data_IF_884628914154
#
_entry.id   IF_884628914154
#
_cell.length_a   1.000
_cell.length_b   1.000
_cell.length_c   1.000
_cell.angle_alpha   90.00
_cell.angle_beta   90.00
_cell.angle_gamma   90.00
#
_symmetry.space_group_name_H-M   'P 1'
#
loop_
_entity.id
_entity.type
_entity.pdbx_description
1 polymer ?
#
# COMPACT_ATOMS: atom_id res chain seq x y z
N UNK A 1 -47.24 -50.90 -7.53
CA UNK A 1 -45.84 -51.21 -6.77
C UNK A 1 -45.47 -52.52 -7.17
N UNK A 2 -44.41 -52.34 -7.63
CA UNK A 2 -43.01 -52.20 -7.41
C UNK A 2 -42.40 -51.92 -8.94
N UNK A 3 -41.33 -50.95 -8.46
CA UNK A 3 -40.32 -50.45 -9.29
C UNK A 3 -39.01 -51.55 -9.70
N UNK A 4 -38.44 -51.50 -10.62
CA UNK A 4 -36.79 -52.27 -10.54
C UNK A 4 -36.98 -51.97 -12.66
N UNK A 5 -36.57 -51.06 -13.32
CA UNK A 5 -35.35 -50.09 -13.29
C UNK A 5 -33.84 -50.93 -14.45
N UNK A 6 -33.04 -50.68 -15.05
CA UNK A 6 -32.20 -50.84 -15.40
C UNK A 6 -31.52 -52.68 -15.64
N UNK A 7 -30.99 -52.44 -16.87
CA UNK A 7 -30.64 -52.42 -18.30
C UNK A 7 -29.94 -53.17 -18.90
N UNK A 8 -29.65 -53.29 -19.93
CA UNK A 8 -28.85 -53.92 -21.52
C UNK A 8 -28.06 -55.05 -20.70
N UNK A 9 -27.75 -56.02 -21.05
CA UNK A 9 -27.02 -57.03 -21.14
C UNK A 9 -25.74 -56.56 -21.51
N UNK A 10 -24.94 -56.29 -20.95
CA UNK A 10 -23.60 -55.76 -21.52
C UNK A 10 -22.81 -57.01 -22.04
N UNK A 11 -22.70 -57.54 -23.64
CA UNK A 11 -22.02 -58.74 -24.19
C UNK A 11 -20.40 -58.24 -23.99
N UNK A 12 -20.42 -58.77 -23.00
CA UNK A 12 -18.23 -59.12 -22.97
C UNK A 12 -17.83 -59.46 -24.27
N UNK A 13 -17.24 -58.98 -25.10
CA UNK A 13 -16.60 -59.71 -26.19
C UNK A 13 -15.69 -60.51 -25.36
N UNK A 14 -15.52 -61.24 -26.01
CA UNK A 14 -14.25 -62.48 -25.00
C UNK A 14 -12.97 -61.36 -25.13
N UNK A 15 -12.63 -61.24 -24.67
CA UNK A 15 -10.94 -60.95 -24.52
C UNK A 15 -10.07 -61.85 -24.55
N UNK A 16 -10.00 -62.75 -26.00
CA UNK A 16 -9.16 -63.77 -26.58
C UNK A 16 -7.65 -63.12 -26.36
N UNK A 17 -7.30 -62.58 -24.65
CA UNK A 17 -5.52 -62.08 -24.35
C UNK A 17 -5.66 -63.73 -24.50
N UNK A 18 -4.62 -63.75 -26.37
CA UNK A 18 -3.41 -64.85 -26.42
C UNK A 18 -2.42 -64.82 -25.19
N UNK A 19 -2.74 -65.34 -24.13
CA UNK A 19 -1.56 -65.43 -23.19
C UNK A 19 -0.37 -66.08 -23.99
N UNK A 20 0.50 -64.94 -24.31
CA UNK A 20 2.17 -65.46 -24.92
C UNK A 20 2.59 -66.00 -23.63
N UNK A 21 2.83 -67.41 -23.35
CA UNK A 21 3.35 -67.77 -22.54
C UNK A 21 4.78 -68.29 -23.45
N UNK A 22 5.67 -66.97 -22.42
CA UNK A 22 7.45 -66.75 -22.86
C UNK A 22 8.08 -68.06 -22.86
N UNK A 23 7.59 -68.59 -21.86
CA UNK A 23 8.00 -70.61 -22.16
C UNK A 23 6.57 -71.66 -22.26
N UNK A 24 7.35 -72.21 -23.39
CA UNK A 24 6.42 -73.30 -23.86
C UNK A 24 6.41 -74.42 -22.98
N UNK A 25 4.75 -74.91 -22.88
CA UNK A 25 4.24 -75.65 -22.20
C UNK A 25 4.99 -77.14 -22.58
N UNK A 26 5.59 -77.36 -20.82
CA UNK A 26 6.62 -78.96 -21.09
C UNK A 26 5.03 -80.23 -21.90
N UNK A 27 5.75 -80.54 -23.19
CA UNK A 27 4.42 -81.77 -23.09
C UNK A 27 4.59 -83.10 -22.40
N UNK A 28 3.47 -83.89 -22.68
CA UNK A 28 3.09 -85.06 -20.99
C UNK A 28 4.60 -85.78 -20.76
N UNK A 29 5.01 -85.94 -19.30
CA UNK A 29 5.76 -86.74 -19.53
C UNK A 29 5.95 -88.61 -19.57
N UNK A 30 6.66 -88.85 -20.14
CA UNK A 30 7.11 -90.59 -20.47
C UNK A 30 6.80 -91.19 -19.25
N UNK A 31 5.59 -92.28 -19.32
CA UNK A 31 5.01 -92.95 -18.07
C UNK A 31 5.72 -94.23 -17.85
N UNK A 32 6.54 -94.89 -16.61
CA UNK A 32 6.66 -96.19 -17.15
C UNK A 32 5.55 -97.32 -17.26
N UNK A 33 4.52 -96.90 -17.52
CA UNK A 33 2.66 -97.69 -17.52
C UNK A 33 2.43 -97.37 -19.04
N UNK A 34 3.37 -96.39 -19.92
CA UNK A 34 3.21 -96.28 -21.03
C UNK A 34 3.64 -97.55 -22.29
N UNK A 35 2.83 -97.81 -23.10
CA UNK A 35 3.66 -98.93 -24.45
C UNK A 35 4.86 -98.85 -24.51
N UNK A 36 5.65 -99.72 -24.92
CA UNK A 36 7.15 -99.28 -25.52
C UNK A 36 7.28 -98.27 -26.79
N UNK A 37 6.04 -97.82 -27.18
CA UNK A 37 6.57 -96.90 -28.60
C UNK A 37 5.87 -95.38 -28.34
N UNK A 38 4.79 -95.25 -27.05
CA UNK A 38 4.11 -94.22 -26.82
C UNK A 38 5.53 -93.87 -25.73
N UNK A 39 6.09 -94.86 -24.95
CA UNK A 39 6.99 -93.95 -23.91
C UNK A 39 8.11 -93.13 -24.91
N UNK A 40 8.33 -94.16 -25.96
CA UNK A 40 9.58 -93.14 -26.85
C UNK A 40 9.28 -91.97 -27.31
N UNK A 41 8.38 -92.16 -27.73
CA UNK A 41 7.52 -90.85 -28.86
C UNK A 41 7.68 -89.62 -27.58
N UNK A 42 6.97 -90.15 -26.50
CA UNK A 42 6.59 -89.07 -25.41
C UNK A 42 8.21 -88.61 -25.03
N UNK A 43 8.87 -89.45 -25.07
CA UNK A 43 10.26 -89.32 -24.22
C UNK A 43 11.26 -88.63 -25.02
N UNK A 44 11.17 -88.68 -26.31
CA UNK A 44 11.76 -87.86 -27.57
C UNK A 44 11.61 -86.41 -27.43
N UNK A 45 10.00 -86.09 -27.64
CA UNK A 45 9.49 -84.95 -27.63
C UNK A 45 9.66 -84.31 -25.98
N UNK A 46 10.00 -85.34 -25.09
CA UNK A 46 10.25 -84.11 -23.58
C UNK A 46 11.78 -83.86 -23.49
N UNK A 47 12.71 -84.63 -24.63
CA UNK A 47 14.33 -84.12 -24.55
C UNK A 47 13.90 -82.98 -25.32
N UNK A 48 13.38 -82.93 -26.73
CA UNK A 48 13.25 -81.94 -27.67
C UNK A 48 12.98 -80.83 -26.71
N UNK A 49 11.55 -80.53 -26.11
CA UNK A 49 11.13 -79.79 -25.11
C UNK A 49 11.89 -78.93 -24.21
N UNK A 50 13.31 -79.70 -23.70
CA UNK A 50 13.98 -79.61 -22.54
C UNK A 50 15.09 -78.37 -23.09
N UNK A 51 15.46 -78.81 -24.41
CA UNK A 51 16.52 -78.21 -25.04
C UNK A 51 15.67 -76.61 -25.17
N UNK A 52 14.79 -76.70 -25.78
CA UNK A 52 14.30 -75.32 -26.09
C UNK A 52 13.55 -74.53 -24.87
N UNK A 53 13.36 -74.96 -23.63
CA UNK A 53 13.15 -74.82 -21.98
C UNK A 53 14.38 -74.06 -21.79
N UNK A 54 15.49 -74.63 -22.00
CA UNK A 54 16.51 -73.85 -21.18
C UNK A 54 16.77 -72.60 -22.25
N UNK A 55 16.90 -72.65 -23.21
CA UNK A 55 16.90 -71.38 -24.52
C UNK A 55 16.06 -70.13 -23.89
N UNK A 56 14.60 -70.65 -23.52
CA UNK A 56 13.66 -69.86 -23.48
C UNK A 56 13.81 -69.08 -22.03
N UNK A 57 14.17 -70.14 -20.83
CA UNK A 57 14.21 -69.54 -19.53
C UNK A 57 16.15 -69.18 -19.60
N UNK A 58 16.65 -68.79 -20.21
CA UNK A 58 18.04 -67.66 -20.88
C UNK A 58 17.69 -66.41 -21.28
N UNK A 59 16.32 -66.63 -22.48
CA UNK A 59 15.95 -65.25 -22.73
C UNK A 59 14.91 -64.60 -21.57
N UNK A 60 14.13 -65.27 -21.15
CA UNK A 60 13.35 -64.74 -19.76
C UNK A 60 14.40 -64.11 -18.71
N UNK A 61 15.80 -64.86 -18.32
CA UNK A 61 16.73 -64.34 -17.39
C UNK A 61 17.25 -62.66 -17.87
N UNK A 62 17.67 -63.21 -19.61
CA UNK A 62 18.30 -61.54 -19.62
C UNK A 62 17.23 -60.31 -19.53
N UNK A 63 15.88 -60.65 -20.22
CA UNK A 63 14.63 -59.72 -20.04
C UNK A 63 14.87 -59.05 -18.81
N UNK A 64 14.30 -60.05 -17.29
CA UNK A 64 14.40 -59.59 -16.01
C UNK A 64 15.30 -58.85 -15.57
N UNK A 65 17.15 -59.26 -16.81
CA UNK A 65 17.85 -58.71 -16.00
C UNK A 65 18.26 -56.89 -16.65
N UNK A 66 17.32 -57.28 -17.45
CA UNK A 66 17.37 -55.10 -17.99
C UNK A 66 16.83 -54.60 -17.18
N UNK A 67 15.75 -54.78 -16.47
CA UNK A 67 14.75 -54.11 -15.32
C UNK A 67 15.43 -52.82 -14.54
N UNK A 68 16.60 -52.50 -14.60
CA UNK A 68 17.18 -51.44 -13.52
C UNK A 68 17.13 -50.06 -14.25
N UNK A 69 16.21 -49.65 -13.60
CA UNK A 69 16.18 -48.29 -14.05
C UNK A 69 17.00 -47.03 -13.07
N UNK A 70 18.08 -47.77 -12.05
CA UNK A 70 18.93 -47.00 -11.23
C UNK A 70 20.41 -47.36 -11.95
N UNK A 71 21.33 -46.15 -12.20
CA UNK A 71 22.40 -46.04 -12.67
C UNK A 71 23.78 -44.93 -11.23
N UNK A 72 24.70 -45.30 -11.88
CA UNK A 72 25.73 -43.98 -11.58
C UNK A 72 26.73 -43.68 -12.71
N UNK A 73 27.39 -42.59 -12.08
CA UNK A 73 27.87 -41.61 -12.94
C UNK A 73 29.02 -41.27 -12.64
N UNK A 74 30.11 -40.80 -13.83
CA UNK A 74 31.18 -40.13 -12.77
C UNK A 74 31.20 -38.69 -14.18
N UNK A 75 30.47 -38.83 -15.05
CA UNK A 75 30.19 -37.63 -15.68
C UNK A 75 30.27 -36.43 -15.75
N UNK A 76 31.33 -35.45 -15.28
CA UNK A 76 31.28 -34.33 -14.90
C UNK A 76 29.89 -33.67 -15.56
N UNK A 77 29.51 -32.85 -14.76
CA UNK A 77 28.27 -31.71 -15.24
C UNK A 77 28.03 -30.88 -14.41
N UNK A 78 27.67 -29.57 -14.27
CA UNK A 78 27.15 -28.86 -14.20
C UNK A 78 26.17 -28.73 -14.06
N UNK A 79 25.27 -28.74 -12.66
CA UNK A 79 24.24 -28.65 -12.24
C UNK A 79 23.46 -27.08 -13.11
N UNK A 80 22.32 -27.69 -13.55
CA UNK A 80 21.70 -26.51 -14.75
C UNK A 80 20.21 -26.65 -15.57
N UNK A 81 19.36 -26.32 -15.68
CA UNK A 81 18.43 -26.89 -16.80
C UNK A 81 18.91 -27.01 -18.30
N UNK A 82 17.95 -28.03 -18.98
CA UNK A 82 18.59 -27.88 -20.58
C UNK A 82 19.12 -29.14 -20.94
N UNK A 83 19.41 -29.20 -21.86
CA UNK A 83 20.42 -30.83 -22.39
C UNK A 83 21.72 -31.39 -21.56
N UNK A 84 21.82 -32.41 -20.88
CA UNK A 84 22.65 -33.26 -20.00
C UNK A 84 22.79 -34.36 -20.78
N UNK A 85 23.86 -34.85 -20.81
CA UNK A 85 24.23 -35.75 -21.36
C UNK A 85 25.12 -37.18 -19.89
N UNK A 86 25.00 -38.11 -19.81
CA UNK A 86 25.32 -39.32 -18.92
C UNK A 86 26.15 -40.28 -19.72
N UNK A 87 27.26 -41.04 -19.10
CA UNK A 87 27.87 -42.13 -19.25
C UNK A 87 27.32 -42.86 -17.84
N UNK A 88 26.37 -43.78 -18.29
CA UNK A 88 25.95 -44.51 -17.17
C UNK A 88 26.61 -46.14 -17.52
N UNK A 89 26.05 -47.20 -16.66
CA UNK A 89 26.41 -48.26 -16.63
C UNK A 89 25.43 -49.02 -18.26
N UNK A 90 26.10 -49.80 -19.21
CA UNK A 90 25.06 -50.28 -20.22
C UNK A 90 24.03 -51.38 -19.48
N UNK A 91 23.04 -51.87 -20.71
CA UNK A 91 21.82 -52.16 -20.07
C UNK A 91 21.09 -51.93 -19.00
N UNK A 92 20.75 -50.81 -18.96
CA UNK A 92 19.53 -50.71 -18.03
C UNK A 92 18.26 -50.09 -19.15
N UNK A 93 17.23 -49.84 -18.60
CA UNK A 93 16.01 -49.88 -18.97
C UNK A 93 15.86 -48.48 -18.66
N UNK A 94 16.67 -47.39 -19.43
CA UNK A 94 15.89 -46.05 -19.66
C UNK A 94 15.39 -45.56 -20.87
N UNK A 95 13.88 -45.27 -20.55
CA UNK A 95 13.51 -45.40 -22.17
C UNK A 95 12.99 -43.71 -22.29
N UNK A 96 13.27 -43.12 -23.68
CA UNK A 96 12.65 -42.01 -23.60
C UNK A 96 11.43 -41.63 -23.38
N UNK A 97 11.31 -40.29 -22.70
CA UNK A 97 9.88 -39.77 -22.04
C UNK A 97 9.69 -39.89 -20.81
N UNK A 98 10.57 -40.96 -20.07
CA UNK A 98 10.94 -41.27 -18.46
C UNK A 98 11.67 -40.16 -18.29
N UNK A 99 10.95 -39.91 -16.93
CA UNK A 99 11.54 -38.72 -15.72
C UNK A 99 12.60 -39.39 -14.68
N UNK A 100 13.80 -38.67 -15.05
CA UNK A 100 14.64 -39.41 -14.58
C UNK A 100 16.07 -38.24 -13.36
N UNK A 101 15.70 -38.25 -12.29
CA UNK A 101 17.06 -37.67 -11.36
C UNK A 101 17.74 -37.87 -10.91
N UNK A 102 18.94 -36.91 -11.21
CA UNK A 102 20.38 -37.06 -11.29
C UNK A 102 21.06 -35.86 -10.07
N UNK A 103 21.11 -37.47 -8.85
CA UNK A 103 21.88 -36.40 -7.41
C UNK A 103 23.09 -36.54 -7.45
N UNK A 104 23.70 -35.41 -6.88
CA UNK A 104 25.11 -36.17 -6.23
C UNK A 104 25.29 -36.96 -5.34
N UNK A 105 25.94 -38.02 -5.86
CA UNK A 105 26.20 -39.63 -4.55
C UNK A 105 27.00 -38.53 -3.08
N UNK A 106 27.79 -37.83 -3.09
CA UNK A 106 28.48 -36.91 -2.30
C UNK A 106 27.16 -36.10 -1.56
N UNK A 107 26.45 -35.81 -2.20
CA UNK A 107 25.72 -34.46 -1.46
C UNK A 107 24.05 -34.38 -1.96
N UNK A 108 23.11 -35.81 -1.45
CA UNK A 108 21.84 -36.36 -1.88
C UNK A 108 20.72 -34.60 -2.01
N UNK A 109 21.32 -33.81 -1.61
CA UNK A 109 20.05 -32.38 -1.61
C UNK A 109 20.57 -31.99 -2.90
N UNK A 110 21.79 -32.29 -3.62
CA UNK A 110 22.05 -31.35 -4.80
C UNK A 110 21.83 -32.06 -6.02
N UNK A 111 21.00 -32.41 -6.78
CA UNK A 111 20.20 -32.87 -7.90
C UNK A 111 19.63 -32.10 -9.31
N UNK A 112 19.73 -32.38 -10.50
CA UNK A 112 19.09 -32.44 -11.38
C UNK A 112 17.87 -33.03 -11.90
N UNK A 113 16.81 -33.34 -12.50
CA UNK A 113 15.74 -33.97 -12.80
C UNK A 113 15.57 -33.27 -14.09
N UNK A 114 14.63 -34.26 -15.18
CA UNK A 114 14.67 -34.13 -16.72
C UNK A 114 13.95 -35.40 -17.00
N UNK A 115 13.91 -35.30 -18.33
CA UNK A 115 12.94 -36.51 -18.96
C UNK A 115 14.27 -36.82 -20.17
N UNK A 116 14.10 -38.42 -20.30
CA UNK A 116 14.98 -38.68 -20.83
C UNK A 116 14.95 -38.64 -22.80
N UNK A 117 15.48 -38.64 -23.37
CA UNK A 117 15.57 -37.72 -24.53
C UNK A 117 16.15 -39.63 -25.82
N UNK A 118 16.92 -40.08 -25.24
CA UNK A 118 18.25 -41.09 -25.78
C UNK A 118 18.37 -41.86 -24.57
N UNK A 119 19.04 -43.25 -24.84
CA UNK A 119 19.09 -44.05 -24.07
C UNK A 119 20.41 -45.23 -24.85
N UNK A 120 21.76 -45.27 -24.48
CA UNK A 120 22.37 -46.10 -25.89
C UNK A 120 22.32 -46.92 -24.87
N UNK A 121 21.85 -48.48 -25.73
CA UNK A 121 22.27 -49.65 -24.48
C UNK A 121 23.26 -50.33 -24.53
N UNK A 122 23.99 -49.71 -25.72
CA UNK A 122 25.49 -50.93 -25.45
C UNK A 122 26.45 -50.40 -24.87
N UNK A 123 26.81 -48.50 -24.79
CA UNK A 123 27.00 -47.51 -24.35
C UNK A 123 26.90 -46.97 -23.80
N UNK A 124 25.80 -47.20 -22.78
CA UNK A 124 25.40 -46.38 -21.59
C UNK A 124 25.57 -44.85 -21.57
N UNK A 125 25.31 -44.36 -22.65
CA UNK A 125 25.16 -42.48 -23.04
C UNK A 125 23.72 -42.73 -23.12
N UNK A 126 23.25 -41.97 -21.40
CA UNK A 126 22.36 -41.05 -21.18
C UNK A 126 21.83 -39.92 -21.58
N UNK A 127 20.93 -39.26 -22.59
CA UNK A 127 20.92 -38.19 -22.86
C UNK A 127 19.37 -37.33 -22.19
N UNK A 128 19.53 -36.53 -21.68
CA UNK A 128 18.26 -35.91 -20.73
C UNK A 128 18.09 -34.83 -20.98
N UNK A 129 16.71 -33.95 -20.64
CA UNK A 129 16.50 -32.50 -21.42
C UNK A 129 16.36 -32.72 -19.55
N UNK A 130 16.98 -31.21 -18.23
CA UNK A 130 16.95 -31.17 -17.56
C UNK A 130 16.09 -29.88 -17.55
N UNK A 131 14.51 -30.25 -16.71
CA UNK A 131 13.46 -29.21 -16.13
C UNK A 131 13.69 -28.99 -14.89
N UNK A 132 14.18 -29.36 -13.75
CA UNK A 132 14.58 -29.03 -12.80
C UNK A 132 15.67 -29.25 -11.49
N UNK A 133 16.23 -28.54 -11.10
CA UNK A 133 17.57 -28.44 -10.37
C UNK A 133 17.16 -27.81 -8.81
N UNK A 134 18.15 -28.50 -8.19
CA UNK A 134 18.18 -28.06 -6.21
C UNK A 134 19.68 -28.19 -6.36
N UNK A 135 20.05 -27.02 -5.40
CA UNK A 135 21.65 -26.75 -5.35
C UNK A 135 22.09 -26.18 -6.65
N UNK A 136 23.62 -26.22 -6.41
CA UNK A 136 24.64 -25.62 -7.41
C UNK A 136 26.05 -26.08 -7.79
N UNK A 137 26.28 -26.19 -8.89
CA UNK A 137 28.03 -26.80 -8.45
C UNK A 137 28.54 -27.78 -9.56
N UNK A 138 29.52 -28.14 -9.79
CA UNK A 138 30.07 -28.78 -10.94
C UNK A 138 30.19 -30.34 -10.21
N UNK A 139 29.85 -31.33 -10.38
CA UNK A 139 29.57 -32.57 -9.92
C UNK A 139 29.93 -33.55 -10.57
N UNK A 140 30.84 -34.41 -10.15
CA UNK A 140 31.47 -35.75 -10.76
C UNK A 140 31.65 -37.01 -10.38
N UNK A 141 29.88 -36.98 -9.59
CA UNK A 141 29.80 -38.16 -9.22
C UNK A 141 27.96 -38.59 -8.84
N UNK A 142 27.32 -39.21 -9.43
CA UNK A 142 26.00 -38.96 -9.40
C UNK A 142 25.23 -40.47 -9.44
N UNK A 143 24.55 -40.21 -8.58
CA UNK A 143 23.11 -41.44 -8.49
C UNK A 143 21.78 -41.01 -9.36
N UNK A 144 21.80 -41.77 -10.40
CA UNK A 144 20.56 -41.90 -11.15
C UNK A 144 19.48 -42.74 -10.97
N UNK A 145 18.04 -42.35 -10.72
CA UNK A 145 16.81 -43.07 -10.38
C UNK A 145 15.73 -42.17 -11.15
N UNK A 146 14.96 -43.25 -11.42
CA UNK A 146 13.63 -43.00 -11.98
C UNK A 146 12.83 -41.91 -11.09
N UNK A 147 12.19 -41.14 -11.10
CA UNK A 147 11.41 -40.36 -10.53
C UNK A 147 10.41 -39.74 -11.42
N UNK A 148 9.00 -39.80 -9.99
CA UNK A 148 8.00 -39.08 -10.49
C UNK A 148 8.31 -37.88 -11.59
N UNK A 149 7.83 -37.34 -12.73
CA UNK A 149 7.24 -36.29 -13.56
C UNK A 149 7.76 -35.29 -12.41
N UNK A 150 8.67 -34.17 -12.52
CA UNK A 150 8.81 -33.15 -12.48
C UNK A 150 7.50 -32.27 -12.39
N UNK A 151 6.79 -31.89 -11.68
CA UNK A 151 5.97 -30.81 -11.58
C UNK A 151 6.14 -29.73 -12.50
N UNK A 152 5.98 -29.37 -13.71
CA UNK A 152 6.17 -28.24 -14.27
C UNK A 152 5.97 -26.84 -13.36
N UNK A 153 7.14 -26.12 -12.92
CA UNK A 153 7.08 -25.55 -11.84
C UNK A 153 6.84 -24.17 -12.29
N UNK A 154 5.12 -23.98 -12.38
CA UNK A 154 4.61 -22.53 -12.41
C UNK A 154 4.12 -22.67 -10.92
N UNK A 155 4.90 -22.90 -9.88
CA UNK A 155 5.15 -22.51 -8.63
C UNK A 155 4.74 -21.44 -7.78
N UNK A 156 3.85 -20.91 -7.62
CA UNK A 156 3.03 -20.09 -6.72
C UNK A 156 3.51 -20.43 -5.17
N UNK A 157 3.93 -22.22 -5.44
CA UNK A 157 4.04 -22.19 -3.58
C UNK A 157 6.09 -22.15 -3.14
N UNK A 158 6.46 -21.42 -4.08
CA UNK A 158 8.08 -20.90 -3.32
C UNK A 158 7.94 -19.63 -3.21
N UNK A 159 7.01 -19.03 -3.21
CA UNK A 159 7.59 -17.06 -3.37
C UNK A 159 6.17 -16.72 -2.45
N UNK A 160 4.93 -17.44 -1.89
CA UNK A 160 4.28 -17.07 -0.88
C UNK A 160 4.94 -17.83 0.67
N UNK A 161 5.77 -16.88 0.99
CA UNK A 161 6.21 -17.53 2.33
C UNK A 161 4.93 -17.04 3.13
N UNK A 162 4.13 -18.01 4.41
CA UNK A 162 2.77 -18.86 4.55
C UNK A 162 1.82 -16.87 5.33
N UNK A 163 2.58 -16.28 5.48
CA UNK A 163 2.13 -15.43 5.89
C UNK A 163 1.84 -13.66 5.18
N UNK A 164 2.83 -13.81 4.11
CA UNK A 164 3.61 -12.12 2.97
C UNK A 164 3.92 -12.28 2.08
N UNK A 165 3.52 -11.36 1.19
CA UNK A 165 3.96 -11.13 -0.37
C UNK A 165 5.02 -10.28 0.24
N UNK A 166 6.13 -10.91 0.02
CA UNK A 166 7.57 -9.83 0.56
C UNK A 166 7.92 -8.82 -0.73
N UNK A 167 7.98 -7.75 -0.33
CA UNK A 167 8.72 -7.18 -1.65
C UNK A 167 10.34 -7.12 -1.97
N UNK A 168 10.40 -7.43 -2.94
CA UNK A 168 12.13 -7.76 -3.22
C UNK A 168 12.62 -6.49 -2.85
N UNK A 169 13.41 -6.51 -2.21
CA UNK A 169 14.41 -5.45 -2.08
C UNK A 169 15.50 -5.15 -2.42
N UNK A 170 15.14 -3.99 -3.25
CA UNK A 170 16.42 -3.49 -4.51
C UNK A 170 17.33 -2.35 -3.95
N UNK A 171 18.68 -2.18 -4.13
CA UNK A 171 19.80 -1.29 -3.47
C UNK A 171 19.53 0.22 -3.56
N UNK A 172 20.26 0.94 -2.37
CA UNK A 172 19.72 2.26 -2.65
C UNK A 172 20.25 3.20 -3.81
N UNK A 173 19.35 4.19 -3.79
CA UNK A 173 19.52 5.08 -5.23
C UNK A 173 19.88 6.82 -4.60
N UNK A 174 20.71 7.02 -5.20
CA UNK A 174 21.13 8.21 -4.96
C UNK A 174 20.13 9.27 -5.27
N UNK A 175 19.81 10.35 -4.59
CA UNK A 175 18.65 11.46 -5.12
C UNK A 175 19.40 12.15 -6.92
N UNK A 176 18.81 12.81 -7.57
CA UNK A 176 19.57 12.90 -8.57
C UNK A 176 18.46 13.33 -9.56
N UNK A 177 18.69 14.06 -10.21
CA UNK A 177 17.40 15.29 -11.32
C UNK A 177 16.34 13.64 -11.80
N UNK A 178 17.01 13.22 -12.63
CA UNK A 178 16.65 11.86 -12.75
C UNK A 178 16.90 10.51 -12.13
N UNK A 179 15.86 9.65 -11.36
CA UNK A 179 16.31 8.62 -10.41
C UNK A 179 15.50 7.55 -11.33
N UNK A 180 16.69 6.73 -11.27
CA UNK A 180 16.69 5.04 -12.16
C UNK A 180 16.04 4.21 -11.19
N UNK A 181 14.52 3.59 -11.19
CA UNK A 181 13.99 2.73 -10.60
C UNK A 181 13.72 1.68 -11.49
N UNK A 182 14.28 2.35 -12.84
CA UNK A 182 14.41 0.27 -13.55
C UNK A 182 15.83 -0.79 -13.23
N UNK A 183 16.87 0.13 -12.61
CA UNK A 183 17.74 -0.38 -12.54
C UNK A 183 17.71 -1.44 -10.72
N UNK A 184 17.06 -0.64 -10.13
CA UNK A 184 16.62 -1.17 -8.66
C UNK A 184 16.06 -2.25 -8.93
N UNK A 185 16.86 -3.51 -8.49
CA UNK A 185 16.60 -5.15 -8.62
C UNK A 185 15.74 -5.91 -7.78
N UNK A 186 14.58 -4.56 -7.18
CA UNK A 186 13.33 -5.11 -6.29
C UNK A 186 11.87 -4.18 -6.42
N UNK A 187 10.95 -4.34 -6.03
CA UNK A 187 10.35 -3.70 -5.94
C UNK A 187 10.15 -2.55 -5.20
N UNK A 188 10.76 -2.43 -3.76
CA UNK A 188 11.44 -1.60 -2.83
C UNK A 188 12.42 -0.96 -3.27
N UNK A 189 12.73 0.15 -3.12
CA UNK A 189 14.25 0.99 -3.04
C UNK A 189 14.39 2.27 -1.77
N UNK A 190 15.31 2.20 -1.62
CA UNK A 190 15.72 3.63 -0.53
C UNK A 190 16.13 4.70 -1.76
N UNK A 191 15.83 5.93 -1.60
CA UNK A 191 16.26 7.09 -2.20
C UNK A 191 17.10 7.78 -0.79
N UNK A 192 18.55 7.72 -1.39
CA UNK A 192 19.56 8.54 -0.64
C UNK A 192 19.96 10.00 -0.77
N UNK A 193 20.39 11.06 -0.03
CA UNK A 193 20.67 12.61 -0.19
C UNK A 193 19.31 13.13 -0.59
N UNK A 194 19.95 13.95 -0.80
CA UNK A 194 18.69 15.67 -0.95
C UNK A 194 18.24 16.73 -1.97
N UNK A 195 19.37 15.59 -3.33
CA UNK A 195 18.90 16.92 -4.56
C UNK A 195 17.84 16.98 -4.91
N UNK A 196 17.19 17.95 -5.33
CA UNK A 196 15.53 17.85 -5.99
C UNK A 196 16.00 16.75 -7.32
N UNK A 197 14.34 15.96 -6.85
CA UNK A 197 13.78 15.18 -8.24
C UNK A 197 12.96 15.39 -8.80
N UNK A 198 13.09 15.38 -10.27
CA UNK A 198 12.05 16.47 -11.38
C UNK A 198 11.64 14.96 -11.79
N UNK A 199 12.06 13.44 -11.84
CA UNK A 199 11.78 12.90 -13.06
C UNK A 199 12.27 10.93 -12.86
N UNK A 200 11.57 10.21 -13.33
CA UNK A 200 12.53 8.67 -12.93
C UNK A 200 11.94 8.25 -14.23
N UNK A 201 12.96 7.21 -14.11
CA UNK A 201 12.93 6.14 -15.25
C UNK A 201 12.40 4.78 -14.72
N UNK A 202 11.60 4.73 -15.60
CA UNK A 202 10.78 3.11 -15.39
C UNK A 202 10.35 2.31 -16.40
N UNK A 203 10.28 0.92 -15.80
CA UNK A 203 9.34 0.13 -17.17
C UNK A 203 8.14 0.14 -17.06
N UNK A 204 7.20 0.14 -18.21
CA UNK A 204 5.95 0.29 -18.10
C UNK A 204 5.81 -0.79 -17.57
N UNK A 205 4.06 -0.68 -16.54
CA UNK A 205 3.92 -1.63 -15.33
C UNK A 205 4.70 -1.95 -14.15
N UNK A 206 5.56 -1.14 -13.93
CA UNK A 206 6.24 -1.80 -12.85
C UNK A 206 6.18 -0.41 -12.01
N UNK A 207 5.85 -1.37 -10.45
CA UNK A 207 5.60 -0.56 -9.26
C UNK A 207 6.64 -0.56 -8.24
N UNK A 208 7.08 0.54 -7.80
CA UNK A 208 8.52 0.59 -7.23
C UNK A 208 7.41 1.14 -5.93
N UNK A 209 8.15 1.21 -4.48
CA UNK A 209 7.74 1.27 -3.38
C UNK A 209 9.01 2.06 -3.17
N UNK A 210 9.34 3.60 -2.97
CA UNK A 210 10.53 4.27 -2.82
C UNK A 210 10.52 4.70 -1.15
N UNK A 211 11.34 4.49 -0.21
CA UNK A 211 11.37 5.21 0.97
C UNK A 211 12.22 6.48 0.91
N UNK A 212 12.27 7.68 1.63
CA UNK A 212 13.33 8.45 1.26
C UNK A 212 14.13 8.61 2.45
N UNK A 213 15.51 8.50 2.19
CA UNK A 213 16.56 8.60 3.81
C UNK A 213 16.64 9.63 3.81
N UNK A 214 16.51 10.61 2.81
CA UNK A 214 17.27 12.70 3.28
C UNK A 214 15.65 13.52 3.03
N UNK A 215 15.81 14.46 2.58
CA UNK A 215 14.91 15.23 2.24
C UNK A 215 15.02 16.09 0.87
N UNK A 216 14.86 15.45 -0.07
CA UNK A 216 14.87 15.62 -1.69
C UNK A 216 13.88 16.47 -1.60
N UNK A 217 13.53 17.16 -2.32
CA UNK A 217 12.03 18.19 -2.92
C UNK A 217 11.55 17.22 -4.33
N UNK A 218 10.65 16.66 -4.21
CA UNK A 218 9.66 15.92 -5.48
C UNK A 218 9.56 17.03 -6.23
N UNK A 219 9.90 17.44 -7.04
CA UNK A 219 9.67 18.64 -8.16
C UNK A 219 8.26 17.95 -9.01
N UNK A 220 7.07 18.52 -9.25
CA UNK A 220 6.16 18.37 -10.28
C UNK A 220 6.58 18.47 -11.82
N UNK A 221 5.74 17.14 -12.58
CA UNK A 221 5.85 17.17 -13.89
C UNK A 221 4.78 16.25 -14.10
N UNK A 222 4.29 17.12 -14.98
CA UNK A 222 2.70 16.55 -16.05
C UNK A 222 2.71 15.43 -16.26
N UNK A 223 3.89 14.56 -16.64
CA UNK A 223 3.90 13.49 -17.22
C UNK A 223 5.33 12.39 -16.28
N UNK A 224 6.32 12.76 -16.63
CA UNK A 224 7.70 11.60 -15.58
C UNK A 224 7.70 12.17 -14.51
N UNK A 225 6.67 13.05 -13.65
CA UNK A 225 6.61 12.82 -12.39
C UNK A 225 5.47 13.54 -11.82
N UNK A 226 4.55 12.98 -11.89
CA UNK A 226 3.28 13.15 -11.55
C UNK A 226 2.89 13.19 -10.48
N UNK A 227 2.94 14.01 -9.24
CA UNK A 227 2.47 13.92 -7.61
C UNK A 227 1.41 14.25 -7.47
N UNK A 228 0.75 13.34 -6.39
CA UNK A 228 -0.42 13.57 -5.86
C UNK A 228 -0.47 14.87 -5.33
N UNK A 229 0.09 15.94 -5.63
CA UNK A 229 0.04 17.38 -4.98
C UNK A 229 -0.80 18.32 -5.61
N UNK A 230 -1.40 18.04 -6.83
CA UNK A 230 -1.94 19.16 -7.37
C UNK A 230 -1.71 20.00 -8.25
N UNK A 231 -0.41 19.94 -8.80
CA UNK A 231 0.63 19.91 -9.47
C UNK A 231 1.61 21.05 -8.65
N UNK A 232 1.82 20.87 -7.52
CA UNK A 232 2.70 21.90 -6.56
C UNK A 232 3.92 20.78 -6.18
N UNK A 233 5.07 21.16 -6.14
CA UNK A 233 6.27 20.66 -5.79
C UNK A 233 6.00 20.11 -3.78
N UNK A 234 7.02 19.03 -3.92
CA UNK A 234 6.30 18.49 -2.50
C UNK A 234 7.92 18.30 -1.80
N UNK A 235 7.55 18.95 -0.60
CA UNK A 235 9.06 18.87 0.71
C UNK A 235 8.53 17.53 1.42
N UNK A 236 9.87 16.68 1.39
CA UNK A 236 9.85 15.24 1.71
C UNK A 236 11.20 14.86 2.98
N UNK A 237 10.82 14.68 3.94
CA UNK A 237 11.21 14.52 5.13
C UNK A 237 12.20 13.00 4.95
N UNK A 238 13.18 12.99 5.80
CA UNK A 238 13.44 11.63 5.93
C UNK A 238 12.35 10.62 6.91
N UNK A 239 12.07 9.52 6.03
CA UNK A 239 11.43 8.17 6.32
C UNK A 239 9.81 8.22 5.41
N UNK A 240 9.62 9.59 4.80
CA UNK A 240 8.23 9.67 3.89
C UNK A 240 8.93 8.46 3.19
N UNK A 241 7.50 8.03 2.67
CA UNK A 241 7.50 6.96 1.47
C UNK A 241 6.68 7.53 -0.11
N UNK A 242 6.72 6.94 -0.92
CA UNK A 242 6.00 7.00 -2.54
C UNK A 242 5.64 5.75 -2.91
N UNK A 243 4.87 5.33 -3.69
CA UNK A 243 4.73 4.72 -4.58
C UNK A 243 4.84 5.43 -6.03
N UNK A 244 5.93 4.66 -7.21
CA UNK A 244 6.20 4.94 -7.84
C UNK A 244 5.29 3.96 -9.03
N UNK A 245 4.90 4.51 -10.03
CA UNK A 245 4.20 3.33 -11.12
C UNK A 245 3.92 4.23 -12.44
N UNK A 246 4.48 3.59 -13.30
CA UNK A 246 5.02 3.46 -14.58
C UNK A 246 3.71 3.32 -15.25
N UNK A 247 2.39 3.74 -16.38
CA UNK A 247 1.36 3.49 -16.86
C UNK A 247 1.47 3.26 -18.73
N UNK A 248 3.15 3.76 -19.11
CA UNK A 248 3.41 3.30 -19.72
C UNK A 248 3.64 4.83 -20.58
N UNK A 249 2.95 5.47 -20.26
CA UNK A 249 2.87 7.33 -20.71
C UNK A 249 3.10 8.41 -19.49
N UNK A 250 2.85 8.52 -18.38
CA UNK A 250 3.16 8.84 -16.54
C UNK A 250 3.71 7.78 -16.38
N UNK A 251 4.73 9.27 -14.87
CA UNK A 251 5.44 8.18 -14.12
C UNK A 251 4.05 9.19 -12.99
N UNK A 252 3.50 8.13 -12.58
CA UNK A 252 2.77 8.68 -11.62
C UNK A 252 3.26 8.59 -10.16
N UNK A 253 3.11 9.02 -9.39
CA UNK A 253 3.62 9.24 -7.83
C UNK A 253 2.97 9.40 -6.78
N UNK A 254 2.35 8.35 -5.50
CA UNK A 254 2.02 8.45 -4.52
C UNK A 254 2.53 8.41 -3.58
N UNK A 255 2.64 10.09 -2.97
CA UNK A 255 3.41 10.30 -1.95
C UNK A 255 2.60 10.31 -0.30
N UNK A 256 3.23 9.68 0.64
CA UNK A 256 2.76 9.27 1.65
C UNK A 256 3.76 9.94 2.78
N UNK A 257 3.61 10.87 3.72
CA UNK A 257 4.11 11.39 4.37
C UNK A 257 4.14 10.36 6.15
N UNK A 258 5.44 10.42 6.25
CA UNK A 258 5.35 9.52 7.67
C UNK A 258 4.51 9.91 8.69
N UNK A 259 4.46 11.79 8.79
CA UNK A 259 3.77 11.98 9.92
C UNK A 259 1.97 12.16 9.73
N UNK A 260 1.80 10.87 8.52
CA UNK A 260 0.39 11.19 8.17
C UNK A 260 -0.43 12.55 7.55
N UNK A 261 0.48 13.80 7.24
CA UNK A 261 0.21 15.01 6.98
C UNK A 261 -0.30 14.78 5.71
N UNK A 262 -1.42 15.64 4.81
CA UNK A 262 -1.31 16.17 3.06
C UNK A 262 -0.10 16.01 2.90
N UNK A 263 0.18 15.75 1.69
CA UNK A 263 1.52 15.99 1.18
C UNK A 263 1.40 17.58 0.42
N UNK A 264 0.70 17.94 0.58
CA UNK A 264 0.50 19.51 0.52
C UNK A 264 0.10 20.37 1.46
N UNK A 265 0.80 21.31 2.86
CA UNK A 265 0.06 21.59 3.34
C UNK A 265 -1.35 23.11 2.77
N UNK A 266 -2.69 22.36 3.48
CA UNK A 266 -3.39 23.38 2.84
C UNK A 266 -3.46 24.60 4.41
N UNK A 267 -3.21 25.63 3.82
CA UNK A 267 -3.00 26.69 4.58
C UNK A 267 -3.71 26.59 5.25
N UNK A 268 -3.98 26.33 7.03
CA UNK A 268 -5.47 26.93 7.82
C UNK A 268 -5.94 28.20 7.76
N UNK A 269 -7.43 28.32 7.79
CA UNK A 269 -7.59 29.42 7.48
C UNK A 269 -6.93 30.55 8.37
N UNK A 270 -6.17 31.69 8.07
CA UNK A 270 -5.29 32.80 8.68
C UNK A 270 -6.19 32.84 9.97
N UNK A 271 -5.51 32.48 11.10
CA UNK A 271 -6.33 32.89 12.74
C UNK A 271 -6.48 34.68 12.83
N UNK A 272 -7.83 35.00 13.41
CA UNK A 272 -7.74 36.42 13.19
C UNK A 272 -6.72 37.40 13.52
N UNK A 273 -6.60 38.35 12.66
CA UNK A 273 -5.22 39.53 12.47
C UNK A 273 -5.13 40.15 13.40
N UNK A 274 -4.06 40.09 13.90
CA UNK A 274 -3.53 40.73 15.35
C UNK A 274 -3.85 42.38 15.24
N UNK A 275 -4.32 42.66 16.34
CA UNK A 275 -5.22 43.43 16.49
C UNK A 275 -7.17 43.56 16.72
N UNK A 276 -7.04 42.38 16.12
CA UNK A 276 -8.73 42.02 16.38
C UNK A 276 -8.83 41.89 18.01
N UNK A 277 -10.69 42.64 18.32
CA UNK A 277 -11.12 41.99 19.30
C UNK A 277 -11.94 40.77 19.83
N UNK A 278 -11.90 40.14 20.90
CA UNK A 278 -12.44 38.88 21.05
C UNK A 278 -13.30 39.31 22.33
N UNK A 279 -14.64 38.92 22.10
CA UNK A 279 -15.51 38.80 23.74
C UNK A 279 -15.15 38.00 23.84
N UNK A 280 -14.88 37.60 25.54
CA UNK A 280 -14.62 36.40 26.35
C UNK A 280 -15.23 36.32 26.99
N UNK A 281 -16.05 34.96 27.27
CA UNK A 281 -16.96 34.82 28.38
C UNK A 281 -16.01 34.46 30.22
N UNK A 282 -14.81 34.12 29.75
CA UNK A 282 -14.27 33.92 31.00
C UNK A 282 -13.73 35.21 31.54
N UNK A 283 -12.60 35.08 32.67
CA UNK A 283 -12.68 36.33 33.23
C UNK A 283 -11.11 36.15 33.16
N UNK A 284 -10.04 35.56 32.66
CA UNK A 284 -8.47 35.94 32.42
C UNK A 284 -8.91 35.90 30.61
N UNK A 285 -7.81 36.52 29.82
CA UNK A 285 -7.08 36.58 28.80
C UNK A 285 -6.82 34.99 27.72
N UNK A 286 -7.12 34.83 27.53
CA UNK A 286 -6.87 33.37 26.39
C UNK A 286 -5.10 33.78 25.91
N UNK A 287 -4.64 33.08 25.65
CA UNK A 287 -3.30 32.68 25.28
C UNK A 287 -2.94 33.91 23.70
N UNK A 288 -1.82 34.54 23.64
CA UNK A 288 -1.51 35.28 22.19
C UNK A 288 -2.67 37.18 22.97
N UNK A 289 -3.45 37.05 23.56
CA UNK A 289 -4.47 38.10 23.62
C UNK A 289 -3.93 39.21 25.42
N UNK A 290 -4.48 40.15 25.05
CA UNK A 290 -4.30 40.96 26.46
C UNK A 290 -5.91 41.57 26.61
N UNK A 291 -6.03 41.75 27.99
CA UNK A 291 -7.47 42.32 28.15
C UNK A 291 -7.30 43.72 27.80
N UNK A 292 -8.75 44.20 27.79
CA UNK A 292 -8.70 45.34 27.18
C UNK A 292 -9.38 46.60 28.94
N UNK A 293 -8.42 47.43 29.00
CA UNK A 293 -8.58 48.16 30.10
C UNK A 293 -9.34 49.39 30.50
N UNK A 294 -9.72 49.88 31.52
CA UNK A 294 -10.91 50.25 31.25
C UNK A 294 -10.20 52.15 31.17
N UNK A 295 -9.09 52.20 31.37
CA UNK A 295 -8.39 53.47 31.80
C UNK A 295 -7.32 53.83 30.48
N UNK A 296 -7.62 54.46 29.90
CA UNK A 296 -5.77 54.88 28.60
C UNK A 296 -4.86 53.75 29.51
N UNK A 297 -3.91 52.78 28.73
CA UNK A 297 -3.26 52.15 29.04
C UNK A 297 -2.43 52.26 28.24
N UNK A 298 -1.05 52.71 28.14
CA UNK A 298 0.35 52.31 27.51
C UNK A 298 0.98 51.08 27.36
N UNK A 299 1.85 50.49 26.38
CA UNK A 299 2.54 49.24 26.10
C UNK A 299 3.46 49.44 25.55
N UNK A 300 4.56 48.83 25.56
CA UNK A 300 6.14 48.63 25.29
C UNK A 300 6.00 48.23 23.81
N UNK A 301 6.39 49.11 23.06
CA UNK A 301 6.78 48.83 21.41
C UNK A 301 7.59 47.62 20.73
N UNK A 302 8.29 47.21 21.40
CA UNK A 302 9.27 46.19 21.61
C UNK A 302 8.77 44.82 21.56
N UNK A 303 8.30 44.77 23.21
CA UNK A 303 7.35 43.63 23.50
C UNK A 303 6.11 43.18 22.57
N UNK A 304 5.17 44.60 22.02
CA UNK A 304 4.55 44.31 21.70
C UNK A 304 4.38 44.65 20.32
N UNK A 305 5.23 44.44 19.39
CA UNK A 305 6.13 45.43 18.07
C UNK A 305 4.31 44.73 17.09
N UNK A 306 4.04 43.52 17.08
CA UNK A 306 2.96 43.27 16.45
C UNK A 306 1.78 44.06 16.54
N UNK A 307 1.22 43.81 17.67
CA UNK A 307 0.35 44.78 17.70
C UNK A 307 0.40 46.56 17.62
N UNK A 308 1.81 46.84 17.65
CA UNK A 308 2.26 48.25 17.32
C UNK A 308 2.32 48.56 15.93
N UNK A 309 2.19 47.63 15.27
CA UNK A 309 2.67 47.53 13.94
C UNK A 309 1.23 47.48 13.18
N UNK A 310 -0.18 46.54 14.07
CA UNK A 310 -1.38 46.60 13.07
C UNK A 310 -2.55 47.94 13.61
N UNK A 311 -2.40 48.49 15.17
CA UNK A 311 -2.93 49.49 15.35
C UNK A 311 -2.03 51.08 15.56
N UNK A 312 -0.84 50.93 15.54
CA UNK A 312 -0.13 52.04 15.75
C UNK A 312 -0.43 52.87 16.77
N UNK A 313 -0.59 54.57 16.73
CA UNK A 313 -1.01 55.54 17.74
C UNK A 313 -2.11 55.64 17.78
N UNK A 314 -3.13 55.13 17.37
CA UNK A 314 -4.94 55.35 17.38
C UNK A 314 -5.42 55.65 18.68
N UNK A 315 -4.28 54.76 19.57
CA UNK A 315 -5.50 55.01 20.46
C UNK A 315 -4.33 55.31 21.83
N UNK A 316 -3.79 56.33 21.25
CA UNK A 316 -2.60 56.91 22.22
C UNK A 316 -1.04 56.66 21.50
N UNK A 317 -0.45 58.31 21.63
CA UNK A 317 0.73 58.28 21.33
C UNK A 317 2.01 57.50 22.42
N UNK A 318 1.55 57.24 23.39
CA UNK A 318 2.73 57.15 24.64
C UNK A 318 3.25 58.29 24.91
N UNK A 319 4.46 57.68 25.22
CA UNK A 319 5.78 58.74 25.60
C UNK A 319 6.21 59.60 24.39
N UNK A 320 5.65 59.23 22.57
CA UNK A 320 6.28 59.44 22.17
C UNK A 320 7.59 58.47 21.04
N UNK A 321 8.24 57.34 22.09
CA UNK A 321 9.41 56.97 21.82
C UNK A 321 9.39 55.54 22.17
N UNK A 322 8.82 55.10 23.29
CA UNK A 322 9.09 53.43 23.22
C UNK A 322 8.11 53.04 23.49
N UNK A 323 6.80 53.90 23.78
CA UNK A 323 5.53 52.99 24.19
C UNK A 323 4.54 53.89 23.20
N UNK A 324 3.07 52.92 23.27
CA UNK A 324 1.85 53.10 22.58
C UNK A 324 0.62 52.68 23.34
N UNK A 325 -0.37 53.53 23.24
CA UNK A 325 -1.63 53.45 23.81
C UNK A 325 -2.49 52.03 23.11
N UNK A 326 -3.06 51.39 23.88
CA UNK A 326 -3.54 49.99 24.05
C UNK A 326 -5.23 50.07 23.44
N UNK A 327 -5.72 49.39 22.75
CA UNK A 327 -7.64 49.50 22.82
C UNK A 327 -7.87 49.70 23.99
N UNK A 328 -8.59 50.73 24.76
CA UNK A 328 -9.00 50.91 25.97
C UNK A 328 -10.77 51.37 25.90
N UNK A 329 -11.78 50.75 27.15
CA UNK A 329 -13.28 51.30 26.85
C UNK A 329 -13.29 51.86 28.05
N UNK A 330 -14.09 52.78 28.54
CA UNK A 330 -14.46 53.05 30.04
C UNK A 330 -15.43 51.88 30.09
N UNK A 331 -15.45 51.56 32.09
CA UNK A 331 -16.41 50.79 32.37
C UNK A 331 -17.68 51.77 32.28
N UNK A 332 -18.63 50.83 31.57
CA UNK A 332 -19.64 50.58 31.39
C UNK A 332 -20.27 51.46 30.44
N UNK A 333 -19.67 51.35 29.43
CA UNK A 333 -19.71 52.35 27.83
C UNK A 333 -20.23 51.01 27.24
N UNK A 334 -21.19 51.83 26.32
CA UNK A 334 -21.37 50.94 24.99
C UNK A 334 -20.39 51.03 23.87
N UNK A 335 -20.07 49.97 22.88
CA UNK A 335 -19.08 50.33 22.38
C UNK A 335 -19.71 50.59 20.51
N UNK A 336 -19.33 52.19 19.95
CA UNK A 336 -19.98 52.24 18.69
C UNK A 336 -19.16 52.33 17.75
N UNK A 337 -19.88 51.66 16.61
CA UNK A 337 -19.18 51.48 15.62
C UNK A 337 -18.11 53.06 14.81
N UNK A 338 -17.15 53.21 14.56
CA UNK A 338 -16.18 54.34 13.94
C UNK A 338 -16.70 54.95 12.54
N UNK A 339 -16.41 55.97 12.24
CA UNK A 339 -16.76 56.36 10.80
C UNK A 339 -15.02 57.14 10.65
N UNK A 340 -14.17 56.76 10.67
CA UNK A 340 -12.65 57.16 10.48
C UNK A 340 -12.17 58.10 11.98
N UNK A 341 -12.95 57.56 12.74
CA UNK A 341 -12.34 58.14 14.08
C UNK A 341 -12.47 57.40 15.48
N UNK A 342 -11.25 55.92 14.89
CA UNK A 342 -11.75 54.75 16.19
C UNK A 342 -10.39 55.25 17.11
N UNK A 343 -11.02 55.11 18.25
CA UNK A 343 -10.09 55.07 19.67
C UNK A 343 -10.84 56.65 20.22
N UNK A 344 -11.49 57.46 19.84
CA UNK A 344 -12.20 58.18 19.99
C UNK A 344 -13.28 57.86 20.78
N UNK A 345 -13.72 58.35 21.99
CA UNK A 345 -14.59 58.55 22.80
C UNK A 345 -15.73 59.31 22.25
N UNK A 346 -17.19 58.88 22.49
CA UNK A 346 -18.70 59.87 22.70
C UNK A 346 -19.38 60.20 23.95
N UNK A 347 -19.69 61.26 23.63
CA UNK A 347 -21.15 61.59 25.10
C UNK A 347 -22.17 61.14 24.50
N UNK A 348 -22.84 60.56 25.14
CA UNK A 348 -24.76 60.00 24.80
C UNK A 348 -25.18 61.04 24.50
N UNK A 349 -26.04 61.72 24.15
CA UNK A 349 -26.91 62.58 23.51
C UNK A 349 -28.18 62.19 23.96
N UNK A 350 -29.19 62.51 24.13
CA UNK A 350 -30.25 62.38 24.02
C UNK A 350 -30.94 63.34 22.52
N UNK A 351 -31.40 62.13 21.85
CA UNK A 351 -31.72 62.96 20.19
C UNK A 351 -33.05 63.90 20.46
N UNK A 352 -33.19 64.95 19.50
CA UNK A 352 -34.61 65.48 19.15
C UNK A 352 -35.66 64.89 19.63
N UNK A 353 -36.54 65.48 20.73
CA UNK A 353 -37.65 64.63 20.20
C UNK A 353 -38.54 65.56 21.00
N UNK A 354 -40.44 65.07 20.64
CA UNK A 354 -40.99 66.66 21.32
C UNK A 354 -41.95 65.34 22.05
N UNK A 355 -43.08 66.39 23.16
CA UNK A 355 -43.84 65.57 23.89
C UNK A 355 -45.14 66.16 23.60
N UNK A 356 -46.50 65.25 23.08
CA UNK A 356 -47.40 66.06 22.79
C UNK A 356 -48.20 66.15 24.60
N UNK A 357 -48.36 67.70 24.77
CA UNK A 357 -49.08 67.93 26.13
C UNK A 357 -50.88 67.99 26.33
N UNK A 358 -51.45 66.97 26.66
CA UNK A 358 -53.16 67.85 26.99
C UNK A 358 -53.15 68.56 27.38
N UNK A 359 -54.36 68.86 27.11
CA UNK A 359 -54.70 69.75 28.12
C UNK A 359 -56.17 69.51 28.04
N UNK A 360 -57.11 68.81 28.97
CA UNK A 360 -58.54 68.81 29.31
C UNK A 360 -59.37 69.69 28.96
N UNK A 361 -59.63 70.50 28.51
CA UNK A 361 -60.94 71.60 28.58
C UNK A 361 -62.10 70.92 28.83
N UNK A 362 -62.70 71.11 30.18
CA UNK A 362 -63.93 70.52 31.02
C UNK A 362 -65.13 71.72 30.71
N UNK A 363 -65.56 71.63 29.25
CA UNK A 363 -66.47 72.72 29.00
C UNK A 363 -67.47 72.23 28.38
N UNK A 364 -68.35 72.03 28.86
CA UNK A 364 -70.01 71.87 29.00
C UNK A 364 -70.51 72.98 28.45
N UNK A 365 -70.73 73.28 27.10
CA UNK A 365 -70.99 74.18 25.75
C UNK A 365 -70.61 74.26 24.61
N UNK A 366 -70.98 73.95 23.23
CA UNK A 366 -70.62 73.82 22.29
C UNK A 366 -69.82 75.50 21.86
N UNK A 367 -68.89 75.00 21.63
CA UNK A 367 -67.82 76.02 21.34
C UNK A 367 -66.54 75.44 21.04
N UNK A 368 -66.06 75.14 19.86
CA UNK A 368 -64.76 74.62 19.65
C UNK A 368 -64.02 76.09 19.24
N UNK A 369 -62.43 75.79 20.16
CA UNK A 369 -61.26 76.75 19.45
C UNK A 369 -60.98 76.32 18.74
N UNK A 370 -61.60 76.61 17.03
CA UNK A 370 -60.52 76.70 15.85
C UNK A 370 -59.34 78.13 16.05
N UNK A 371 -58.88 78.39 17.41
CA UNK A 371 -58.32 79.83 17.46
C UNK A 371 -57.31 79.66 19.07
N UNK A 372 -56.49 80.50 19.26
CA UNK A 372 -55.27 80.32 19.63
C UNK A 372 -55.73 80.56 21.49
N UNK A 373 -56.34 79.50 22.34
CA UNK A 373 -56.80 79.34 23.75
C UNK A 373 -55.72 79.93 23.94
N UNK A 374 -56.03 81.42 24.37
CA UNK A 374 -55.09 82.43 26.12
C UNK A 374 -55.17 81.41 26.87
N UNK A 375 -53.86 80.87 26.99
CA UNK A 375 -53.50 79.39 27.85
C UNK A 375 -52.60 80.62 29.33
N UNK A 376 -53.46 80.13 30.48
CA UNK A 376 -53.07 81.04 31.18
C UNK A 376 -52.11 79.82 31.86
N UNK A 377 -50.36 80.27 31.57
CA UNK A 377 -49.13 79.71 31.28
C UNK A 377 -49.52 78.28 32.92
N UNK A 378 -49.83 77.15 32.22
CA UNK A 378 -49.93 76.24 33.04
C UNK A 378 -48.65 75.02 32.90
N UNK A 379 -47.76 76.15 33.68
CA UNK A 379 -46.61 74.81 34.01
C UNK A 379 -46.34 73.57 34.74
N UNK A 380 -46.67 72.63 33.90
CA UNK A 380 -46.41 71.13 34.30
C UNK A 380 -44.98 70.91 33.94
N UNK A 381 -44.66 71.18 35.25
CA UNK A 381 -42.97 70.89 34.74
C UNK A 381 -43.22 69.35 34.56
N UNK A 382 -42.28 68.46 33.90
CA UNK A 382 -41.94 67.69 34.24
C UNK A 382 -40.29 67.27 35.07
N UNK A 383 -40.33 66.97 36.29
CA UNK A 383 -39.53 66.55 37.09
C UNK A 383 -38.26 65.76 36.46
N UNK A 384 -36.98 65.96 36.44
CA UNK A 384 -35.92 65.03 35.69
C UNK A 384 -36.55 63.78 35.81
N UNK A 385 -36.55 62.62 35.07
CA UNK A 385 -36.60 61.38 35.17
C UNK A 385 -35.46 60.70 34.49
N UNK A 386 -34.17 60.09 35.67
CA UNK A 386 -32.93 59.69 35.64
C UNK A 386 -32.19 60.45 36.29
N UNK A 387 -30.85 59.06 36.74
CA UNK A 387 -29.73 60.20 37.42
C UNK A 387 -28.59 59.02 36.69
N UNK A 388 -27.18 59.53 37.40
CA UNK A 388 -25.97 59.18 37.23
C UNK A 388 -26.19 57.53 36.78
N UNK A 389 -26.91 56.77 37.20
CA UNK A 389 -27.21 55.47 36.54
C UNK A 389 -28.00 55.09 35.20
N UNK A 390 -28.27 56.35 34.62
CA UNK A 390 -29.16 55.90 33.16
C UNK A 390 -28.01 55.41 32.22
N UNK A 391 -27.29 54.36 32.69
CA UNK A 391 -26.16 53.91 31.99
C UNK A 391 -27.31 52.55 30.85
N UNK A 392 -26.68 51.97 29.85
CA UNK A 392 -27.75 51.30 29.17
C UNK A 392 -27.44 49.43 30.00
N UNK A 393 -28.84 49.15 30.31
CA UNK A 393 -28.59 47.73 31.13
C UNK A 393 -28.11 46.85 30.09
N UNK A 394 -26.66 45.52 30.77
CA UNK A 394 -26.46 45.00 30.22
C UNK A 394 -25.38 43.72 31.15
N UNK A 395 -25.04 42.90 30.13
CA UNK A 395 -24.43 42.11 30.77
C UNK A 395 -23.46 42.30 30.53
N UNK A 396 -21.84 42.21 31.42
CA UNK A 396 -20.44 42.54 31.50
C UNK A 396 -19.77 41.62 30.68
N UNK A 397 -18.85 41.81 29.60
CA UNK A 397 -18.14 40.52 29.37
C UNK A 397 -16.62 40.58 29.67
N UNK A 398 -15.80 39.97 29.03
CA UNK A 398 -14.07 40.67 29.02
C UNK A 398 -13.94 40.94 27.54
N UNK A 399 -12.93 42.28 27.43
CA UNK A 399 -12.82 42.14 25.75
C UNK A 399 -11.64 42.00 25.69
N UNK A 400 -10.93 41.59 25.12
CA UNK A 400 -9.57 41.43 24.51
C UNK A 400 -8.96 41.57 23.26
N UNK A 401 -7.65 42.30 23.43
CA UNK A 401 -7.33 42.10 21.46
C UNK A 401 -5.82 41.36 22.03
N UNK A 402 -6.18 40.44 20.37
CA UNK A 402 -4.96 39.94 20.04
C UNK A 402 -3.55 41.03 19.79
N UNK A 403 -2.59 40.66 20.29
CA UNK A 403 -1.33 40.74 20.33
C UNK A 403 -0.32 40.29 19.76
N UNK A 404 -0.53 38.89 19.62
CA UNK A 404 0.35 37.60 18.87
C UNK A 404 -0.48 36.68 17.83
#
# INVERSE_FOLDING_TARGET
MTNSYFEEDYAEDDYVGADIMAIDALPPPPQRSDSKSVFIEKSDAWIAAMNKFALQCDAVAVAMSNNATNATSITVQTIGVGAKTFTVEASKSYLPGMTVRAASTASPTTWMQGDVTAYDFYTGALSIVMNAVQGSGTIDSWTLSLSAPGTSGGSLTQDFDVKSLKHAIGGNIASASTIDLSAATGNLAHVTGNNPISAATMTAGKDVWVIFDGTPTLNYHATNHKLNSGGLNALISAGDAALYTFDGTTVRVFIVKASGNSVVAVAPPLPAPVGSGLVHFGSTAPTNYLTVPTTPTNLNRTTYSALFAAIGTTWGAGDGTTTFGMPWLAADYAMVQASSNVGSTTTGEVKSHSHNTQADSAGTGGNSPTGPVGSTNMTKPTTSTGGAANLAAGTRVLLCVKYQ
#
